data_IF_450413912497
#
_entry.id   IF_450413912497
#
_cell.length_a   1.000
_cell.length_b   1.000
_cell.length_c   1.000
_cell.angle_alpha   90.00
_cell.angle_beta   90.00
_cell.angle_gamma   90.00
#
_symmetry.space_group_name_H-M   'P 1'
#
loop_
_entity.id
_entity.type
_entity.pdbx_description
1 polymer ?
#
# COMPACT_ATOMS: atom_id res chain seq x y z
N UNK A 1 -14.02 -14.56 -14.67
CA UNK A 1 -12.60 -14.15 -14.56
C UNK A 1 -11.90 -13.79 -15.28
N UNK A 2 -11.14 -13.33 -15.80
CA UNK A 2 -10.31 -12.83 -16.96
C UNK A 2 -8.70 -13.13 -16.81
N UNK A 3 -8.07 -14.51 -16.85
CA UNK A 3 -6.92 -14.20 -16.90
C UNK A 3 -5.74 -13.07 -18.21
N UNK A 4 -5.35 -12.38 -17.76
CA UNK A 4 -4.44 -11.34 -18.46
C UNK A 4 -3.06 -11.47 -18.61
N UNK A 5 -2.62 -11.96 -17.70
CA UNK A 5 -1.27 -12.15 -18.11
C UNK A 5 -1.08 -13.73 -16.79
N UNK A 6 -0.17 -14.75 -16.88
CA UNK A 6 0.26 -15.77 -16.92
C UNK A 6 2.15 -15.99 -17.10
N UNK A 7 2.35 -16.19 -16.16
CA UNK A 7 4.08 -17.26 -16.40
C UNK A 7 4.41 -18.60 -15.47
N UNK A 8 4.71 -19.34 -15.84
CA UNK A 8 5.37 -20.47 -15.52
C UNK A 8 6.87 -20.54 -15.75
N UNK A 9 7.52 -21.95 -15.27
CA UNK A 9 8.85 -22.20 -15.32
C UNK A 9 9.62 -21.05 -15.27
N UNK A 10 9.77 -20.42 -13.83
CA UNK A 10 10.52 -19.86 -13.60
C UNK A 10 11.98 -20.30 -13.30
N UNK A 11 12.90 -19.28 -13.23
CA UNK A 11 14.79 -20.69 -13.28
C UNK A 11 14.64 -20.83 -11.51
N UNK A 12 15.64 -21.27 -11.61
CA UNK A 12 15.94 -21.54 -10.18
C UNK A 12 16.22 -20.46 -9.18
N UNK A 13 16.19 -20.38 -7.96
CA UNK A 13 16.92 -19.48 -7.22
C UNK A 13 18.23 -19.38 -7.20
N UNK A 14 18.87 -18.47 -7.32
CA UNK A 14 20.42 -18.74 -7.15
C UNK A 14 21.36 -19.13 -5.89
N UNK A 15 20.43 -19.18 -4.81
CA UNK A 15 20.92 -19.42 -3.57
C UNK A 15 21.56 -18.46 -2.58
N UNK A 16 21.85 -17.84 -1.38
CA UNK A 16 22.20 -16.99 -0.68
C UNK A 16 21.34 -15.92 0.23
N UNK A 17 21.86 -15.24 1.02
CA UNK A 17 20.91 -14.64 1.89
C UNK A 17 20.83 -13.26 1.55
N UNK A 18 19.28 -13.24 1.37
CA UNK A 18 18.23 -12.22 1.54
C UNK A 18 18.74 -11.44 0.07
N UNK A 19 18.59 -11.62 -1.15
CA UNK A 19 18.94 -11.17 -2.38
C UNK A 19 17.90 -11.07 -3.56
N UNK A 20 18.04 -10.11 -4.09
CA UNK A 20 17.18 -9.54 -5.09
C UNK A 20 17.01 -10.56 -6.37
N UNK A 21 16.25 -11.58 -6.60
CA UNK A 21 15.92 -12.37 -7.33
C UNK A 21 15.65 -11.91 -9.07
N UNK A 22 17.24 -11.41 -9.69
CA UNK A 22 16.62 -10.00 -10.56
C UNK A 22 16.30 -11.37 -11.85
N UNK A 23 16.34 -12.33 -12.67
CA UNK A 23 16.02 -13.36 -13.34
C UNK A 23 14.62 -13.76 -13.04
N UNK A 24 13.97 -13.79 -11.38
CA UNK A 24 12.58 -14.40 -11.44
C UNK A 24 11.85 -12.78 -11.74
N UNK A 25 12.24 -11.66 -11.92
CA UNK A 25 11.15 -10.36 -11.90
C UNK A 25 10.47 -10.43 -13.12
N UNK A 26 9.41 -9.83 -12.65
CA UNK A 26 8.29 -10.07 -13.97
C UNK A 26 7.44 -8.64 -13.78
N UNK A 27 7.54 -8.16 -15.36
CA UNK A 27 6.40 -7.48 -15.64
C UNK A 27 5.61 -7.85 -16.67
N UNK A 28 4.64 -7.39 -16.26
CA UNK A 28 2.94 -7.42 -16.50
C UNK A 28 2.41 -6.17 -17.05
N UNK A 29 1.30 -5.88 -18.19
CA UNK A 29 0.19 -4.61 -18.11
C UNK A 29 -0.90 -5.34 -17.79
N UNK A 30 -1.89 -4.35 -17.40
CA UNK A 30 -2.95 -4.36 -17.31
C UNK A 30 -3.93 -3.55 -18.52
N UNK A 31 -5.21 -3.98 -18.73
CA UNK A 31 -5.75 -3.34 -20.03
C UNK A 31 -6.45 -2.00 -19.45
N UNK A 32 -7.40 -1.93 -18.37
CA UNK A 32 -7.55 -0.80 -18.45
C UNK A 32 -7.77 -1.00 -16.28
N UNK A 33 -7.90 0.50 -15.93
CA UNK A 33 -8.08 1.00 -14.68
C UNK A 33 -9.01 -0.51 -14.00
N UNK A 34 -8.44 -0.92 -12.68
CA UNK A 34 -9.73 -1.65 -11.92
C UNK A 34 -8.97 -2.44 -11.02
N UNK A 35 -10.03 -3.25 -10.21
CA UNK A 35 -9.39 -4.57 -9.76
C UNK A 35 -8.75 -5.82 -10.03
N UNK A 36 -7.59 -6.40 -9.63
CA UNK A 36 -6.90 -7.20 -10.06
C UNK A 36 -7.11 -8.49 -9.09
N UNK A 37 -6.60 -9.69 -9.68
CA UNK A 37 -5.92 -10.62 -8.07
C UNK A 37 -4.83 -11.19 -9.11
N UNK A 38 -3.54 -11.17 -8.44
CA UNK A 38 -2.23 -11.34 -8.94
C UNK A 38 -2.17 -12.99 -7.88
N UNK A 39 -2.23 -14.29 -8.38
CA UNK A 39 -2.17 -15.20 -7.53
C UNK A 39 -0.49 -15.40 -8.10
N UNK A 40 0.07 -16.14 -7.16
CA UNK A 40 1.51 -16.55 -7.15
C UNK A 40 1.34 -17.78 -6.18
N UNK A 41 2.12 -19.25 -7.11
CA UNK A 41 2.07 -20.17 -6.40
C UNK A 41 4.03 -20.31 -5.94
N UNK A 42 4.14 -20.68 -4.84
CA UNK A 42 5.99 -20.72 -4.38
C UNK A 42 5.68 -22.46 -3.54
N UNK A 43 7.30 -22.55 -3.40
CA UNK A 43 7.39 -23.57 -2.39
C UNK A 43 8.92 -22.91 -2.22
N UNK A 44 8.92 -23.32 -0.64
CA UNK A 44 10.01 -23.12 0.34
C UNK A 44 10.61 -24.03 1.17
N UNK A 45 11.47 -24.69 1.17
CA UNK A 45 12.36 -25.71 2.14
C UNK A 45 12.89 -25.38 3.26
N UNK A 46 13.09 -25.86 4.09
CA UNK A 46 13.64 -25.47 5.71
C UNK A 46 14.89 -25.70 5.08
N UNK A 47 15.93 -25.15 5.03
CA UNK A 47 17.43 -25.16 5.05
C UNK A 47 18.33 -26.23 5.61
N UNK A 48 17.98 -26.12 6.97
CA UNK A 48 18.01 -27.03 7.63
C UNK A 48 17.69 -27.58 9.02
N UNK A 49 17.34 -28.51 10.00
CA UNK A 49 17.17 -28.33 11.12
C UNK A 49 18.03 -28.17 12.03
N UNK A 50 19.65 -28.14 11.66
CA UNK A 50 21.19 -28.25 12.69
C UNK A 50 21.89 -26.65 12.39
N UNK A 51 21.36 -25.83 10.96
CA UNK A 51 22.04 -24.99 10.96
C UNK A 51 21.52 -23.86 10.13
N UNK A 52 21.85 -22.24 10.44
CA UNK A 52 20.89 -21.01 10.58
C UNK A 52 20.09 -20.49 9.33
N UNK A 53 20.54 -21.35 8.12
CA UNK A 53 19.79 -21.10 6.89
C UNK A 53 18.34 -21.45 6.95
N UNK A 54 17.22 -20.09 6.50
CA UNK A 54 16.23 -20.19 6.37
C UNK A 54 16.05 -20.37 4.50
N UNK A 55 15.23 -20.49 3.84
CA UNK A 55 14.63 -21.11 2.41
C UNK A 55 13.11 -20.30 2.77
N UNK A 56 13.44 -18.33 2.23
CA UNK A 56 12.17 -17.77 2.34
C UNK A 56 12.41 -17.28 1.17
N UNK A 57 10.91 -16.81 0.57
CA UNK A 57 10.49 -15.52 -0.27
C UNK A 57 9.68 -14.50 -0.20
N UNK A 58 10.20 -12.97 -0.48
CA UNK A 58 9.31 -12.01 0.03
C UNK A 58 9.00 -11.52 -1.82
N UNK A 59 7.78 -10.66 -1.77
CA UNK A 59 7.64 -9.89 -3.00
C UNK A 59 7.61 -8.78 -2.87
N UNK A 60 7.93 -7.60 -4.01
CA UNK A 60 7.40 -6.81 -3.88
C UNK A 60 6.52 -6.11 -5.30
N UNK A 61 5.55 -5.51 -4.89
CA UNK A 61 5.19 -4.88 -6.26
C UNK A 61 4.80 -3.77 -6.10
N UNK A 62 5.37 -2.88 -7.28
CA UNK A 62 5.92 -1.84 -7.58
C UNK A 62 6.36 -0.96 -6.92
N UNK A 63 7.18 -1.84 -5.77
CA UNK A 63 8.25 -1.42 -4.55
C UNK A 63 7.59 -1.24 -2.98
N UNK A 64 6.19 -1.77 -3.27
CA UNK A 64 5.39 -2.09 -1.81
C UNK A 64 5.96 -3.39 -1.99
N UNK A 65 6.12 -3.76 -0.42
CA UNK A 65 6.76 -5.22 0.24
C UNK A 65 5.20 -5.40 1.39
N UNK A 66 4.61 -6.62 0.75
CA UNK A 66 3.65 -7.04 2.02
C UNK A 66 4.32 -8.01 2.63
N UNK A 67 3.49 -8.06 4.18
CA UNK A 67 3.96 -9.40 5.27
C UNK A 67 3.93 -7.98 6.49
N UNK A 68 4.28 -6.68 6.68
CA UNK A 68 4.47 -6.04 7.47
C UNK A 68 3.75 -5.54 8.31
N UNK A 69 3.02 -6.84 8.72
CA UNK A 69 1.73 -6.78 10.27
C UNK A 69 2.78 -6.12 11.34
N UNK A 70 2.05 -5.44 12.26
CA UNK A 70 2.46 -4.76 13.97
C UNK A 70 3.01 -5.92 14.78
N UNK A 71 1.58 -7.08 14.39
CA UNK A 71 1.82 -8.12 16.03
C UNK A 71 3.58 -8.69 15.88
N UNK A 72 3.92 -8.93 14.74
CA UNK A 72 5.45 -9.19 14.37
C UNK A 72 6.25 -8.76 14.75
N UNK A 73 6.05 -6.97 14.37
CA UNK A 73 7.18 -5.86 14.69
C UNK A 73 8.10 -5.63 16.03
N UNK A 74 7.63 -6.17 17.16
CA UNK A 74 8.52 -5.64 18.41
C UNK A 74 9.51 -6.64 18.47
N UNK A 75 10.08 -7.33 17.74
CA UNK A 75 11.19 -8.04 17.77
C UNK A 75 12.23 -7.37 16.47
N UNK A 76 12.36 -6.21 16.42
CA UNK A 76 13.71 -6.39 15.56
C UNK A 76 14.67 -7.38 15.52
N UNK A 77 15.76 -7.90 15.17
CA UNK A 77 16.65 -8.51 15.64
C UNK A 77 17.38 -8.52 13.83
N UNK A 78 18.27 -7.52 14.01
CA UNK A 78 19.38 -7.20 12.38
C UNK A 78 20.07 -8.14 12.06
N UNK A 79 19.98 -9.74 11.55
CA UNK A 79 20.02 -10.48 11.17
C UNK A 79 19.14 -11.96 10.15
N UNK A 80 17.89 -11.41 10.11
CA UNK A 80 17.39 -12.28 9.01
C UNK A 80 15.67 -11.56 8.61
N UNK A 81 15.03 -12.18 7.88
CA UNK A 81 13.72 -12.23 7.64
C UNK A 81 12.85 -11.63 8.92
N UNK A 82 12.94 -10.63 9.16
CA UNK A 82 12.02 -9.99 10.17
C UNK A 82 10.78 -9.02 9.93
N UNK A 83 10.21 -9.68 8.52
CA UNK A 83 9.06 -9.35 7.66
C UNK A 83 8.63 -10.66 7.24
N UNK A 84 7.80 -11.10 7.69
CA UNK A 84 6.67 -12.46 7.55
C UNK A 84 6.90 -12.59 6.14
N UNK A 85 8.13 -13.85 5.06
CA UNK A 85 8.39 -13.67 4.19
C UNK A 85 6.72 -14.07 3.48
N UNK A 86 6.18 -13.90 2.76
CA UNK A 86 5.38 -14.44 2.07
C UNK A 86 5.21 -15.77 1.80
N UNK A 87 6.10 -16.33 1.34
CA UNK A 87 6.63 -17.99 1.58
C UNK A 87 7.37 -18.15 3.02
N UNK A 88 7.14 -18.60 3.80
CA UNK A 88 8.19 -19.14 4.43
C UNK A 88 8.70 -20.58 4.59
N UNK A 89 9.80 -21.00 4.46
CA UNK A 89 10.42 -22.49 4.67
C UNK A 89 10.17 -23.37 5.66
N UNK A 90 10.61 -22.80 6.79
CA UNK A 90 10.18 -23.01 8.08
C UNK A 90 8.28 -23.77 8.26
N UNK A 91 7.82 -22.78 7.70
CA UNK A 91 6.64 -22.81 8.18
C UNK A 91 5.63 -23.87 7.02
N UNK A 92 6.29 -23.74 5.15
CA UNK A 92 5.55 -24.67 4.59
C UNK A 92 6.59 -25.98 4.32
N UNK A 93 7.89 -26.29 5.31
CA UNK A 93 8.61 -27.20 5.48
C UNK A 93 8.84 -27.96 3.53
N UNK A 94 8.81 -26.91 2.59
CA UNK A 94 8.66 -27.73 0.90
C UNK A 94 7.16 -27.80 0.57
N UNK A 95 6.40 -27.44 1.23
CA UNK A 95 4.92 -27.19 0.50
C UNK A 95 4.83 -26.33 -0.04
N UNK A 96 3.78 -26.29 -1.22
CA UNK A 96 3.34 -25.28 -1.81
C UNK A 96 2.08 -24.41 -1.44
N UNK A 97 2.50 -23.27 -1.50
CA UNK A 97 1.60 -21.83 -0.80
C UNK A 97 0.85 -21.38 -1.75
N UNK A 98 -0.05 -21.00 -2.13
CA UNK A 98 -0.96 -19.80 -3.24
C UNK A 98 -1.34 -18.70 -2.56
N UNK A 99 -0.36 -17.55 -2.74
CA UNK A 99 -0.82 -16.21 -2.05
C UNK A 99 -1.93 -15.00 -3.36
N UNK A 100 -2.62 -14.45 -2.93
CA UNK A 100 -3.76 -14.05 -3.83
C UNK A 100 -3.85 -12.58 -3.42
N UNK A 101 -3.02 -11.66 -3.80
CA UNK A 101 -3.20 -10.43 -3.57
C UNK A 101 -4.24 -10.00 -3.90
N UNK A 102 -5.26 -8.90 -3.66
CA UNK A 102 -6.09 -8.33 -4.35
C UNK A 102 -6.26 -7.03 -4.40
N UNK A 103 -5.54 -6.11 -5.21
CA UNK A 103 -5.53 -4.61 -5.36
C UNK A 103 -6.06 -4.35 -6.77
N UNK A 104 -6.45 -2.93 -6.43
CA UNK A 104 -6.37 -1.93 -7.56
C UNK A 104 -5.00 -1.72 -8.43
N UNK A 105 -5.46 -1.81 -9.79
CA UNK A 105 -3.93 -1.40 -10.76
C UNK A 105 -5.02 -0.33 -11.28
N UNK A 106 -4.02 0.35 -11.54
CA UNK A 106 -4.36 1.99 -12.66
C UNK A 106 -3.29 1.40 -14.13
N UNK A 107 -4.00 1.71 -15.53
CA UNK A 107 -3.31 1.56 -16.20
C UNK A 107 -2.55 2.74 -16.70
N UNK A 108 -3.11 4.06 -15.89
CA UNK A 108 -2.01 5.27 -16.24
C UNK A 108 -0.90 5.46 -15.30
N UNK A 109 -0.76 4.01 -14.95
CA UNK A 109 0.55 4.15 -13.76
C UNK A 109 1.78 4.23 -15.09
N UNK A 110 1.60 4.25 -16.49
CA UNK A 110 2.29 4.43 -17.51
C UNK A 110 2.50 6.19 -17.38
N UNK A 111 1.46 7.13 -17.16
CA UNK A 111 1.30 8.47 -17.04
C UNK A 111 2.69 8.94 -15.91
N UNK A 112 3.01 8.52 -14.96
CA UNK A 112 3.32 9.04 -13.37
C UNK A 112 5.04 8.88 -13.57
N UNK A 113 5.76 8.31 -14.37
CA UNK A 113 7.14 8.06 -14.13
C UNK A 113 8.10 8.13 -15.61
N UNK A 114 8.04 9.06 -15.37
CA UNK A 114 9.08 9.83 -17.17
C UNK A 114 10.71 9.41 -17.03
N UNK A 115 10.92 7.54 -17.49
CA UNK A 115 12.17 7.44 -17.87
C UNK A 115 11.74 5.97 -18.71
N UNK A 116 11.92 6.48 -19.94
CA UNK A 116 12.22 5.42 -21.00
C UNK A 116 11.19 3.76 -21.32
N UNK A 117 10.24 3.78 -22.17
CA UNK A 117 9.96 2.36 -23.21
C UNK A 117 9.14 2.06 -22.46
N UNK A 118 7.71 1.86 -22.63
CA UNK A 118 6.08 1.61 -22.26
C UNK A 118 6.41 0.21 -20.85
N UNK A 119 6.22 0.77 -20.11
CA UNK A 119 6.19 0.67 -18.74
C UNK A 119 5.19 -0.61 -18.50
N UNK A 120 5.31 -1.29 -17.49
CA UNK A 120 4.72 -2.35 -16.97
C UNK A 120 4.46 -2.54 -15.54
N UNK A 121 3.77 -3.18 -14.77
CA UNK A 121 3.69 -3.31 -13.65
C UNK A 121 4.65 -4.00 -13.03
N UNK A 122 5.64 -4.11 -12.55
CA UNK A 122 6.91 -4.65 -11.66
C UNK A 122 6.45 -5.71 -10.34
N UNK A 123 6.83 -7.11 -10.39
CA UNK A 123 6.55 -7.98 -9.33
C UNK A 123 8.26 -8.39 -9.36
N UNK A 124 8.91 -8.12 -8.09
CA UNK A 124 9.78 -8.68 -8.00
C UNK A 124 9.74 -9.21 -6.64
N UNK A 125 11.04 -10.20 -6.50
CA UNK A 125 11.20 -10.93 -5.63
C UNK A 125 12.60 -10.93 -5.20
N UNK A 126 12.58 -11.07 -3.92
CA UNK A 126 13.80 -11.40 -2.60
C UNK A 126 13.70 -12.91 -2.27
N UNK A 127 14.70 -13.61 -2.10
CA UNK A 127 14.97 -15.06 -1.65
C UNK A 127 16.00 -15.15 -0.62
N UNK A 128 16.13 -16.21 -0.01
CA UNK A 128 16.81 -16.23 0.91
C UNK A 128 16.91 -17.85 0.46
N UNK A 129 18.04 -18.90 0.23
CA UNK A 129 18.81 -20.01 -0.18
C UNK A 129 17.54 -20.27 -1.23
N UNK A 130 17.33 -20.95 -1.22
CA UNK A 130 16.79 -21.81 -2.47
C UNK A 130 15.23 -21.96 -2.98
N UNK A 131 14.06 -20.89 -2.80
CA UNK A 131 12.78 -20.94 -2.96
C UNK A 131 12.59 -21.54 -4.24
N UNK A 132 11.56 -21.62 -5.02
CA UNK A 132 11.24 -22.15 -5.94
C UNK A 132 9.31 -21.57 -6.47
N UNK A 133 9.19 -20.40 -7.38
CA UNK A 133 8.15 -20.32 -7.88
C UNK A 133 7.61 -20.79 -8.45
N UNK A 134 6.49 -21.17 -8.67
CA UNK A 134 5.83 -22.72 -9.69
C UNK A 134 5.44 -21.91 -10.65
N UNK A 135 4.33 -20.58 -10.02
CA UNK A 135 3.01 -20.11 -11.31
C UNK A 135 3.26 -18.43 -10.51
N UNK A 136 2.88 -17.84 -12.05
CA UNK A 136 1.93 -16.28 -11.76
C UNK A 136 1.37 -16.20 -12.60
N UNK A 137 -0.61 -15.82 -12.10
CA UNK A 137 -1.56 -15.09 -12.74
C UNK A 137 -1.56 -14.08 -12.46
N UNK A 138 -2.77 -13.37 -13.62
CA UNK A 138 -2.86 -11.97 -13.20
C UNK A 138 -4.30 -12.23 -13.69
N UNK A 139 -5.43 -12.21 -12.76
CA UNK A 139 -6.34 -12.02 -13.34
C UNK A 139 -7.12 -10.50 -13.29
N UNK A 140 -7.81 -10.19 -13.94
CA UNK A 140 -9.00 -8.91 -13.98
C UNK A 140 -10.36 -9.28 -13.14
N UNK A 141 -10.96 -8.40 -12.20
CA UNK A 141 -12.33 -8.68 -11.89
C UNK A 141 -12.79 -7.66 -12.51
N UNK A 142 -14.16 -7.81 -12.65
CA UNK A 142 -15.24 -7.17 -13.23
C UNK A 142 -15.50 -6.53 -11.74
N UNK A 143 -16.46 -5.45 -12.62
CA UNK A 143 -17.02 -4.39 -11.37
C UNK A 143 -18.07 -4.88 -9.86
N UNK A 144 -18.66 -6.29 -10.86
CA UNK A 144 -19.11 -6.84 -10.03
C UNK A 144 -19.30 -8.23 -10.22
N UNK A 145 -18.09 -8.66 -10.60
CA UNK A 145 -17.44 -9.85 -10.01
C UNK A 145 -16.83 -10.56 -8.84
N UNK A 146 -17.35 -11.34 -8.40
CA UNK A 146 -17.04 -12.63 -7.41
C UNK A 146 -15.56 -13.08 -7.70
N UNK A 147 -15.20 -13.10 -7.22
CA UNK A 147 -13.59 -14.12 -7.08
C UNK A 147 -14.13 -15.69 -6.75
N UNK A 148 -14.28 -16.31 -7.26
CA UNK A 148 -14.74 -17.80 -6.92
C UNK A 148 -13.77 -18.98 -7.07
N UNK A 149 -13.15 -19.68 -6.11
CA UNK A 149 -12.72 -20.93 -6.58
C UNK A 149 -13.35 -22.30 -6.09
N UNK A 150 -13.45 -22.98 -6.57
CA UNK A 150 -13.74 -24.88 -6.35
C UNK A 150 -13.14 -25.43 -5.94
N UNK A 151 -13.24 -26.63 -5.23
CA UNK A 151 -12.83 -28.01 -5.30
C UNK A 151 -11.27 -28.39 -5.21
N UNK A 152 -10.80 -27.50 -4.09
CA UNK A 152 -8.75 -26.97 -3.88
C UNK A 152 -8.72 -28.04 -3.25
N UNK A 153 -7.97 -28.48 -3.24
CA UNK A 153 -7.21 -29.78 -2.18
C UNK A 153 -5.37 -29.08 -2.28
N UNK A 154 -5.04 -29.06 -1.02
CA UNK A 154 -3.38 -28.80 -1.05
C UNK A 154 -2.81 -29.97 -1.82
N UNK A 155 -1.32 -29.31 -2.47
CA UNK A 155 -0.95 -30.23 -3.44
C UNK A 155 -0.26 -31.84 -2.84
N UNK A 156 0.57 -31.62 -1.54
CA UNK A 156 1.26 -32.67 -1.13
C UNK A 156 1.01 -32.88 0.57
N UNK A 157 1.24 -33.65 1.04
CA UNK A 157 0.92 -34.44 2.28
C UNK A 157 2.14 -34.87 2.95
N UNK A 158 3.39 -34.21 2.54
CA UNK A 158 4.73 -34.62 3.27
C UNK A 158 4.65 -33.91 4.57
N UNK A 159 4.41 -34.41 5.74
CA UNK A 159 4.39 -34.40 7.05
C UNK A 159 3.75 -32.64 7.28
N UNK A 160 2.86 -33.07 7.80
CA UNK A 160 1.53 -32.05 8.38
C UNK A 160 1.99 -32.26 9.77
N UNK A 161 2.74 -32.00 10.66
CA UNK A 161 2.63 -31.84 11.98
C UNK A 161 1.75 -31.02 12.40
N UNK A 162 1.65 -30.95 13.82
CA UNK A 162 0.43 -30.70 14.54
C UNK A 162 0.24 -29.14 14.55
N UNK A 163 0.92 -28.11 14.17
CA UNK A 163 1.21 -26.96 13.28
C UNK A 163 0.40 -26.54 12.51
N UNK A 164 -0.22 -27.40 11.39
CA UNK A 164 -0.35 -27.25 10.45
C UNK A 164 0.63 -26.42 9.02
N UNK A 165 0.17 -26.45 8.28
CA UNK A 165 1.39 -26.08 6.86
C UNK A 165 0.16 -24.82 6.50
N UNK A 166 1.13 -23.69 5.79
CA UNK A 166 0.19 -22.52 5.60
C UNK A 166 0.01 -22.94 3.86
N UNK A 167 -1.70 -22.81 3.49
CA UNK A 167 -2.06 -23.30 2.00
C UNK A 167 -2.62 -22.20 1.29
N UNK A 168 -3.37 -21.62 1.51
CA UNK A 168 -3.90 -20.46 0.92
C UNK A 168 -3.82 -19.03 1.85
N UNK A 169 -3.08 -18.03 1.48
CA UNK A 169 -3.12 -16.25 1.33
C UNK A 169 -4.19 -15.64 0.83
N UNK A 170 -4.89 -15.14 1.40
CA UNK A 170 -5.78 -13.99 1.05
C UNK A 170 -5.50 -12.12 0.96
N UNK A 171 -4.76 -11.78 0.34
CA UNK A 171 -3.74 -10.30 0.94
C UNK A 171 -4.94 -9.38 0.10
N UNK A 172 -5.44 -8.18 0.89
CA UNK A 172 -6.47 -7.53 0.82
C UNK A 172 -5.31 -6.04 1.00
N UNK A 173 -5.09 -5.60 -0.35
CA UNK A 173 -4.03 -4.09 -0.19
C UNK A 173 -4.72 -3.25 -1.00
N UNK A 174 -5.41 -1.96 -0.43
CA UNK A 174 -5.84 -0.86 -1.19
C UNK A 174 -6.82 -1.65 -1.96
N UNK A 175 -7.93 -2.48 -1.68
CA UNK A 175 -8.79 -3.29 -2.49
C UNK A 175 -9.48 -3.93 -0.97
N UNK A 176 -11.06 -3.64 -0.64
CA UNK A 176 -11.55 -4.09 0.89
C UNK A 176 -12.42 -5.48 0.40
N UNK A 177 -12.40 -6.76 0.45
CA UNK A 177 -13.23 -7.56 0.86
C UNK A 177 -14.42 -7.20 1.51
N UNK A 178 -15.33 -6.73 1.43
CA UNK A 178 -16.70 -7.02 1.90
C UNK A 178 -17.48 -8.19 2.45
N UNK A 179 -16.86 -9.49 2.21
CA UNK A 179 -17.25 -10.64 2.34
C UNK A 179 -15.97 -12.05 1.83
N UNK A 180 -15.78 -12.83 2.67
CA UNK A 180 -15.13 -14.13 2.29
C UNK A 180 -15.90 -14.97 3.04
N UNK A 181 -16.74 -16.25 1.83
CA UNK A 181 -17.35 -17.30 2.43
C UNK A 181 -16.36 -18.28 2.34
N UNK A 182 -15.97 -19.74 2.91
CA UNK A 182 -15.39 -20.72 2.81
C UNK A 182 -17.02 -21.54 3.68
N UNK A 183 -16.27 -22.69 2.36
CA UNK A 183 -17.10 -24.25 2.61
C UNK A 183 -16.14 -25.11 2.42
N UNK A 184 -15.74 -25.82 3.49
CA UNK A 184 -14.61 -26.77 3.85
C UNK A 184 -15.16 -27.89 4.26
N UNK A 185 -14.95 -28.85 3.67
CA UNK A 185 -15.18 -30.79 3.96
C UNK A 185 -13.72 -30.76 4.73
N UNK A 186 -14.20 -31.24 5.84
CA UNK A 186 -13.11 -32.30 6.56
C UNK A 186 -13.32 -33.53 7.58
N UNK A 187 -12.55 -35.28 6.70
CA UNK A 187 -12.88 -36.22 7.00
C UNK A 187 -12.30 -36.55 8.88
N UNK A 188 -12.88 -37.03 9.27
CA UNK A 188 -12.27 -37.62 10.07
C UNK A 188 -10.93 -38.80 10.23
N UNK A 189 -10.15 -38.82 10.96
CA UNK A 189 -9.34 -40.03 10.74
C UNK A 189 -10.11 -41.70 10.85
N UNK A 190 -11.62 -41.41 11.91
CA UNK A 190 -11.94 -42.49 11.24
C UNK A 190 -12.67 -43.21 10.06
N UNK A 191 -13.36 -42.13 9.38
CA UNK A 191 -13.89 -42.06 7.76
C UNK A 191 -12.12 -42.06 7.18
N UNK A 192 -11.37 -42.05 7.50
CA UNK A 192 -10.00 -41.82 6.15
C UNK A 192 -9.51 -43.72 7.04
N UNK A 193 -9.44 -44.25 7.41
CA UNK A 193 -9.27 -45.36 8.21
C UNK A 193 -7.28 -44.73 8.42
N UNK A 194 -7.43 -43.90 8.94
CA UNK A 194 -6.23 -43.60 9.23
C UNK A 194 -5.90 -42.57 10.90
N UNK A 195 -4.39 -42.38 10.93
CA UNK A 195 -4.08 -42.09 12.56
C UNK A 195 -4.91 -40.77 12.81
N UNK A 196 -4.76 -39.61 11.35
CA UNK A 196 -5.13 -37.91 11.29
C UNK A 196 -6.38 -37.93 11.14
N UNK A 197 -6.86 -37.26 11.63
CA UNK A 197 -8.19 -36.26 10.73
C UNK A 197 -7.71 -34.99 9.74
N UNK A 198 -8.66 -34.58 8.80
CA UNK A 198 -8.32 -33.44 8.20
C UNK A 198 -8.81 -32.48 9.08
N UNK A 199 -7.73 -30.67 9.16
CA UNK A 199 -8.10 -29.82 10.06
C UNK A 199 -7.68 -28.80 9.24
N UNK A 200 -8.28 -27.71 9.10
CA UNK A 200 -8.20 -26.52 8.66
C UNK A 200 -8.18 -25.50 9.88
N UNK A 201 -7.06 -24.64 10.13
CA UNK A 201 -6.99 -23.14 10.77
C UNK A 201 -6.82 -22.17 9.99
N UNK A 202 -7.84 -20.92 10.50
CA UNK A 202 -7.90 -19.96 9.35
C UNK A 202 -7.66 -18.40 10.77
N UNK A 203 -6.59 -17.88 9.87
CA UNK A 203 -5.57 -16.99 11.06
C UNK A 203 -6.26 -15.97 9.96
N UNK A 204 -6.70 -14.43 10.96
CA UNK A 204 -6.93 -13.54 10.20
C UNK A 204 -6.29 -12.13 10.84
N UNK A 205 -5.40 -11.66 9.90
CA UNK A 205 -4.68 -10.24 10.41
C UNK A 205 -3.25 -10.76 11.56
N UNK A 206 -2.85 -12.11 11.17
CA UNK A 206 -2.10 -13.01 12.44
C UNK A 206 -2.67 -13.36 13.47
N UNK A 207 -4.20 -13.11 13.72
CA UNK A 207 -5.02 -14.18 15.07
C UNK A 207 -5.55 -15.35 14.44
N UNK A 208 -5.96 -16.11 15.24
CA UNK A 208 -6.13 -17.63 14.80
C UNK A 208 -7.41 -17.19 15.47
N UNK A 209 -8.70 -17.57 14.17
CA UNK A 209 -9.86 -17.75 15.05
C UNK A 209 -10.37 -19.28 15.34
N UNK A 210 -10.80 -18.93 16.93
CA UNK A 210 -10.78 -20.19 17.13
C UNK A 210 -12.08 -21.31 17.52
N UNK A 211 -11.72 -22.62 17.44
CA UNK A 211 -12.86 -23.21 17.39
C UNK A 211 -13.82 -23.39 17.95
N UNK A 212 -15.15 -22.92 17.66
CA UNK A 212 -16.43 -22.65 18.64
C UNK A 212 -17.24 -24.10 18.99
N UNK A 213 -16.32 -25.07 19.13
CA UNK A 213 -16.87 -26.38 19.22
C UNK A 213 -16.01 -26.70 20.40
N UNK A 214 -15.13 -26.31 20.27
CA UNK A 214 -13.82 -26.74 21.65
C UNK A 214 -13.00 -25.89 21.39
N UNK A 215 -13.09 -24.72 22.00
CA UNK A 215 -12.02 -23.19 22.24
C UNK A 215 -11.08 -23.85 23.10
N UNK A 216 -10.96 -24.56 24.00
CA UNK A 216 -10.27 -24.49 24.92
C UNK A 216 -9.31 -25.65 25.21
N UNK A 217 -9.79 -26.50 24.20
CA UNK A 217 -9.06 -27.77 23.82
C UNK A 217 -7.72 -27.54 23.31
N UNK A 218 -6.34 -27.80 23.84
CA UNK A 218 -5.32 -27.90 23.38
C UNK A 218 -5.24 -28.67 21.96
N UNK A 219 -5.71 -30.01 21.46
CA UNK A 219 -5.75 -30.33 20.14
C UNK A 219 -6.85 -29.21 19.52
N UNK A 220 -7.83 -29.10 19.60
CA UNK A 220 -8.43 -28.36 18.66
C UNK A 220 -8.71 -27.12 18.11
N UNK A 221 -8.40 -26.05 19.32
CA UNK A 221 -9.07 -24.99 19.78
C UNK A 221 -8.46 -23.99 18.69
N UNK A 222 -7.29 -24.49 18.23
CA UNK A 222 -6.41 -23.71 17.25
C UNK A 222 -7.30 -24.16 15.73
N UNK A 223 -8.39 -25.17 15.19
CA UNK A 223 -8.38 -25.07 14.00
C UNK A 223 -10.38 -25.38 13.94
N UNK A 224 -10.91 -24.10 13.17
CA UNK A 224 -11.47 -23.98 13.08
C UNK A 224 -12.60 -24.98 12.32
N UNK A 225 -11.91 -25.62 11.43
CA UNK A 225 -12.58 -26.75 10.99
C UNK A 225 -11.78 -28.21 11.72
N UNK A 226 -12.21 -29.03 12.17
CA UNK A 226 -11.94 -29.97 12.19
C UNK A 226 -12.55 -31.52 11.87
N UNK A 227 -12.03 -32.43 11.47
CA UNK A 227 -12.48 -33.82 10.60
C UNK A 227 -13.00 -34.12 11.76
N UNK A 228 -12.55 -34.79 12.96
CA UNK A 228 -12.88 -35.82 14.17
C UNK A 228 -14.37 -34.74 14.67
N UNK A 229 -14.46 -33.79 14.52
CA UNK A 229 -15.73 -33.07 14.87
C UNK A 229 -16.71 -32.75 13.55
N UNK A 230 -16.34 -32.53 12.42
CA UNK A 230 -17.45 -32.72 11.50
C UNK A 230 -17.74 -33.83 10.84
N UNK A 231 -16.83 -34.39 11.19
CA UNK A 231 -17.37 -36.21 10.40
C UNK A 231 -17.37 -36.12 9.37
N UNK A 232 -17.24 -34.89 7.95
CA UNK A 232 -16.90 -35.08 6.76
C UNK A 232 -18.47 -34.49 6.51
N UNK A 233 -18.82 -33.60 7.10
CA UNK A 233 -20.15 -32.79 6.88
C UNK A 233 -19.57 -31.24 6.33
N UNK A 234 -20.38 -30.57 5.59
CA UNK A 234 -19.87 -29.37 4.60
C UNK A 234 -20.11 -28.42 6.28
N UNK A 235 -19.15 -27.31 6.11
CA UNK A 235 -19.53 -26.38 7.30
C UNK A 235 -18.71 -24.68 6.52
N UNK A 236 -19.79 -24.37 6.88
CA UNK A 236 -19.59 -22.74 6.41
C UNK A 236 -18.76 -21.98 7.52
N UNK A 237 -18.15 -20.96 6.38
CA UNK A 237 -17.51 -19.96 7.52
C UNK A 237 -17.59 -18.65 6.45
N UNK A 238 -18.42 -17.30 6.91
CA UNK A 238 -18.31 -16.30 6.29
C UNK A 238 -17.38 -15.33 7.66
N UNK A 239 -16.56 -14.56 6.74
CA UNK A 239 -16.32 -13.51 7.32
C UNK A 239 -16.66 -12.20 6.67
N UNK A 240 -17.04 -11.26 7.93
CA UNK A 240 -17.59 -9.88 7.01
C UNK A 240 -16.29 -8.72 7.48
N UNK A 241 -16.61 -7.51 6.53
CA UNK A 241 -15.66 -6.57 6.52
C UNK A 241 -15.08 -5.77 7.83
N UNK A 242 -16.15 -6.31 8.72
CA UNK A 242 -15.96 -5.72 10.27
C UNK A 242 -14.47 -6.77 10.74
N UNK A 243 -14.10 -7.70 10.65
CA UNK A 243 -13.18 -8.20 10.85
C UNK A 243 -12.02 -8.10 9.86
N UNK A 244 -12.09 -7.31 8.93
CA UNK A 244 -11.15 -7.01 7.77
C UNK A 244 -10.79 -5.52 7.47
N UNK A 245 -10.21 -4.46 8.57
CA UNK A 245 -10.45 -3.05 8.70
C UNK A 245 -8.75 -2.65 8.65
N UNK A 246 -8.12 -3.74 8.77
CA UNK A 246 -6.66 -3.12 8.72
C UNK A 246 -6.11 -2.87 7.11
N UNK A 247 -5.09 -1.72 6.99
CA UNK A 247 -4.75 -1.16 5.92
C UNK A 247 -4.50 -2.26 5.10
N UNK A 248 -3.45 -3.48 5.48
CA UNK A 248 -3.46 -4.81 4.68
C UNK A 248 -3.63 -5.81 5.78
N UNK A 249 -5.17 -6.15 5.32
CA UNK A 249 -6.08 -7.35 5.17
C UNK A 249 -5.31 -8.79 4.77
N UNK A 250 -4.75 -9.49 5.50
CA UNK A 250 -4.43 -10.54 5.33
C UNK A 250 -5.62 -12.22 5.89
N UNK A 251 -5.78 -12.75 5.29
CA UNK A 251 -6.49 -13.97 5.52
C UNK A 251 -5.97 -15.19 5.36
N UNK A 252 -4.80 -16.38 5.82
CA UNK A 252 -4.41 -17.68 5.79
C UNK A 252 -5.28 -18.40 5.95
N UNK A 253 -5.09 -19.49 5.10
CA UNK A 253 -6.02 -20.98 5.32
C UNK A 253 -4.30 -22.44 5.82
N UNK A 254 -4.14 -22.75 6.87
CA UNK A 254 -3.63 -23.40 7.05
C UNK A 254 -4.03 -24.86 7.55
N UNK A 255 -3.74 -25.75 6.71
CA UNK A 255 -4.05 -27.39 6.53
C UNK A 255 -3.05 -28.52 7.21
N UNK A 256 -3.68 -29.26 8.10
CA UNK A 256 -2.99 -30.66 8.18
C UNK A 256 -4.20 -31.82 7.78
N UNK A 257 -3.23 -32.53 7.23
CA UNK A 257 -3.89 -33.57 6.35
C UNK A 257 -4.48 -32.87 4.37
N UNK A 258 -5.78 -33.21 4.51
CA UNK A 258 -5.86 -33.03 3.07
C UNK A 258 -7.62 -32.52 3.24
N UNK A 259 -8.00 -31.63 4.20
CA UNK A 259 -9.40 -31.13 4.08
C UNK A 259 -9.57 -30.70 2.60
N UNK A 260 -10.04 -30.39 2.21
CA UNK A 260 -11.00 -30.21 0.40
C UNK A 260 -11.90 -28.86 0.93
N UNK A 261 -11.44 -27.83 0.69
CA UNK A 261 -11.82 -26.57 -0.11
C UNK A 261 -13.19 -26.72 -1.00
N UNK A 262 -14.29 -26.57 -0.90
CA UNK A 262 -15.54 -27.52 -1.93
C UNK A 262 -15.36 -25.31 -2.46
N UNK A 263 -15.28 -24.70 -1.70
CA UNK A 263 -15.99 -23.18 -2.42
C UNK A 263 -15.08 -22.15 -1.57
N UNK A 264 -14.55 -21.39 -2.37
CA UNK A 264 -13.85 -20.21 -1.59
C UNK A 264 -14.56 -18.82 -2.30
N UNK A 265 -15.41 -18.02 -1.99
CA UNK A 265 -16.15 -17.19 -2.55
C UNK A 265 -15.41 -15.66 -1.99
N UNK A 266 -15.03 -14.72 -2.33
CA UNK A 266 -14.68 -13.40 -2.33
C UNK A 266 -15.49 -12.54 -3.35
N UNK A 267 -16.27 -11.40 -1.94
CA UNK A 267 -16.83 -10.34 -2.32
C UNK A 267 -16.00 -9.00 -2.18
N UNK A 268 -15.73 -8.30 -2.97
CA UNK A 268 -15.03 -6.94 -2.66
C UNK A 268 -15.84 -6.28 -2.82
N UNK A 269 -15.50 -4.53 -2.23
CA UNK A 269 -16.38 -3.22 -2.76
C UNK A 269 -16.14 -2.92 -3.87
N UNK A 270 -16.79 -2.88 -4.59
CA UNK A 270 -16.87 -2.40 -6.21
C UNK A 270 -16.23 -0.69 -6.04
N UNK A 271 -16.33 0.56 -4.63
CA UNK A 271 -15.61 1.54 -4.74
C UNK A 271 -15.12 1.60 -3.32
N UNK A 272 -14.19 2.81 -3.34
CA UNK A 272 -13.26 3.37 -2.18
C UNK A 272 -14.67 3.87 -1.39
N UNK A 273 -15.66 4.81 -2.05
CA UNK A 273 -16.42 5.27 -1.37
C UNK A 273 -17.61 4.14 -0.70
N UNK A 274 -17.88 3.19 -1.24
CA UNK A 274 -18.74 2.47 -1.05
C UNK A 274 -17.94 1.51 0.46
N UNK A 275 -16.81 1.26 0.86
CA UNK A 275 -15.84 0.88 1.99
C UNK A 275 -16.39 2.12 2.61
N UNK A 276 -15.31 3.51 2.56
CA UNK A 276 -15.59 4.64 3.41
C UNK A 276 -17.13 4.64 3.94
N UNK A 277 -18.25 4.08 3.44
CA UNK A 277 -19.59 4.32 3.92
C UNK A 277 -19.74 3.51 4.97
N UNK A 278 -19.35 2.34 4.94
CA UNK A 278 -19.64 0.74 6.02
C UNK A 278 -18.66 0.95 7.43
N UNK A 279 -17.46 2.01 7.39
CA UNK A 279 -16.45 1.70 8.57
C UNK A 279 -16.81 2.93 9.59
N UNK A 280 -17.01 2.76 10.76
CA UNK A 280 -17.05 3.54 11.37
C UNK A 280 -15.63 3.95 12.03
N UNK A 281 -15.49 5.30 11.48
CA UNK A 281 -13.77 5.48 11.96
C UNK A 281 -13.19 5.26 13.00
N UNK A 282 -14.33 5.27 14.25
CA UNK A 282 -13.99 4.55 15.60
C UNK A 282 -13.00 3.52 15.95
N UNK A 283 -13.14 2.50 14.73
CA UNK A 283 -12.54 0.93 14.96
C UNK A 283 -11.16 1.27 14.32
N UNK A 284 -11.25 1.95 12.86
CA UNK A 284 -10.18 2.28 11.76
C UNK A 284 -8.70 2.80 12.10
N UNK A 285 -7.87 1.95 12.25
CA UNK A 285 -6.30 2.27 12.73
C UNK A 285 -5.66 3.45 11.54
N UNK A 286 -6.30 4.73 11.65
CA UNK A 286 -5.82 6.00 11.43
C UNK A 286 -4.20 6.05 11.63
N UNK A 287 -3.74 5.36 12.96
CA UNK A 287 -2.00 5.58 13.28
C UNK A 287 -1.49 5.03 12.44
N UNK A 288 -1.98 3.41 11.30
CA UNK A 288 -1.23 2.83 10.92
C UNK A 288 -0.95 3.79 9.29
N UNK A 289 -2.03 4.57 9.02
CA UNK A 289 -2.27 5.14 8.09
C UNK A 289 -1.01 6.58 8.18
N UNK A 290 -0.69 7.20 9.36
CA UNK A 290 0.36 8.13 9.91
C UNK A 290 1.35 7.49 9.83
N UNK A 291 1.22 6.13 10.11
CA UNK A 291 2.87 5.62 10.06
C UNK A 291 3.46 5.09 8.57
N UNK A 292 2.67 4.60 7.56
CA UNK A 292 3.08 4.47 6.30
C UNK A 292 2.83 5.60 5.79
N UNK A 293 2.19 6.85 6.03
CA UNK A 293 2.67 8.12 5.41
C UNK A 293 4.11 8.77 5.52
N UNK A 294 3.94 8.57 7.67
CA UNK A 294 5.38 8.90 8.11
C UNK A 294 6.74 7.89 7.02
N UNK A 295 7.01 6.84 6.95
CA UNK A 295 7.54 6.37 6.13
C UNK A 295 7.67 6.91 4.50
N UNK A 296 6.65 6.89 4.13
CA UNK A 296 6.69 7.69 2.70
C UNK A 296 7.32 9.10 2.61
N UNK A 297 7.31 10.47 3.78
CA UNK A 297 7.54 10.97 4.06
C UNK A 297 9.41 10.92 4.05
N UNK A 298 9.75 9.74 4.95
CA UNK A 298 11.18 9.48 5.31
C UNK A 298 11.77 9.29 3.61
N UNK A 299 11.24 8.88 2.85
CA UNK A 299 11.68 8.31 1.86
C UNK A 299 12.07 9.15 1.13
N UNK A 300 10.35 10.04 0.23
CA UNK A 300 11.26 11.49 0.41
C UNK A 300 12.20 12.59 0.44
N UNK A 301 12.53 12.11 1.41
CA UNK A 301 13.21 13.43 2.56
C UNK A 301 14.25 13.53 2.00
N UNK A 302 14.83 12.33 1.23
CA UNK A 302 16.09 12.76 0.64
C UNK A 302 15.75 13.30 -0.73
N UNK A 303 14.95 13.33 -1.83
CA UNK A 303 14.35 13.69 -2.67
C UNK A 303 13.60 15.14 -2.97
N UNK A 304 12.90 15.50 -2.12
CA UNK A 304 11.42 16.24 -1.78
C UNK A 304 11.80 16.53 -0.52
N UNK A 305 12.52 17.39 -0.15
CA UNK A 305 12.72 17.96 1.45
C UNK A 305 10.81 18.97 1.90
N UNK A 306 10.79 19.81 0.97
CA UNK A 306 9.90 20.49 1.22
C UNK A 306 8.37 19.53 1.66
N UNK A 307 8.00 18.47 0.55
CA UNK A 307 6.97 17.81 0.37
C UNK A 307 6.64 17.28 1.27
N UNK A 308 8.14 16.83 1.77
CA UNK A 308 8.68 15.86 2.83
C UNK A 308 8.00 16.08 4.68
N UNK A 309 8.57 17.46 4.53
CA UNK A 309 8.37 18.55 5.63
C UNK A 309 6.89 18.88 5.72
N UNK A 310 6.09 18.70 4.95
CA UNK A 310 4.83 19.78 4.76
C UNK A 310 3.71 18.04 5.28
N UNK A 311 3.93 17.09 4.33
CA UNK A 311 3.65 15.81 4.71
C UNK A 311 3.74 15.62 6.60
N UNK A 312 4.69 15.24 6.98
CA UNK A 312 5.24 15.13 8.29
C UNK A 312 4.21 16.05 9.06
N UNK A 313 4.08 17.28 8.59
CA UNK A 313 3.60 18.27 9.37
C UNK A 313 1.86 17.79 9.37
N UNK A 314 1.39 18.05 8.36
CA UNK A 314 0.01 17.47 7.93
C UNK A 314 -0.47 15.98 8.89
N UNK A 315 0.39 15.30 9.34
CA UNK A 315 0.54 14.48 9.78
C UNK A 315 -0.29 14.34 11.70
N UNK A 316 0.21 15.97 12.28
CA UNK A 316 0.51 16.26 13.35
C UNK A 316 -1.32 16.56 13.67
N UNK A 317 -2.03 16.07 14.98
CA UNK A 317 -3.15 16.34 15.49
C UNK A 317 -3.61 17.69 15.22
N UNK A 318 -3.27 18.67 15.08
CA UNK A 318 -3.32 20.02 15.18
C UNK A 318 -2.10 20.56 14.50
N UNK A 319 -2.03 21.03 12.99
CA UNK A 319 -0.69 21.62 12.56
C UNK A 319 -1.03 23.03 12.45
N UNK A 320 -0.10 23.52 13.39
CA UNK A 320 -0.38 24.70 13.29
C UNK A 320 -0.12 25.68 12.07
N UNK A 321 -0.25 26.72 11.59
CA UNK A 321 0.08 27.65 10.19
C UNK A 321 1.88 27.59 10.06
N UNK A 322 2.40 27.45 9.33
CA UNK A 322 3.81 27.14 8.84
C UNK A 322 3.94 28.50 7.78
N UNK A 323 4.52 29.62 8.50
CA UNK A 323 5.65 30.96 8.38
C UNK A 323 6.75 30.91 8.04
N UNK A 324 7.35 31.21 6.55
CA UNK A 324 8.29 31.63 6.32
C UNK A 324 8.89 32.54 5.79
N UNK A 325 10.02 32.99 6.65
CA UNK A 325 10.58 34.32 6.24
C UNK A 325 11.48 34.67 5.46
N UNK A 326 11.74 36.06 5.09
CA UNK A 326 12.63 36.40 3.92
C UNK A 326 13.85 35.76 3.76
N UNK A 327 14.69 34.92 4.89
CA UNK A 327 15.73 34.04 4.95
C UNK A 327 15.88 32.91 4.25
N UNK A 328 14.68 32.48 4.38
CA UNK A 328 14.33 30.95 4.61
C UNK A 328 14.81 30.18 3.38
N UNK A 329 15.31 28.94 3.07
CA UNK A 329 15.82 28.72 2.24
C UNK A 329 14.69 28.23 1.49
N UNK A 330 13.56 27.89 1.20
CA UNK A 330 12.58 27.54 0.74
C UNK A 330 12.32 29.08 -0.12
N UNK A 331 12.46 29.95 0.00
CA UNK A 331 12.42 31.34 -1.04
C UNK A 331 13.49 31.07 -2.08
N UNK A 332 14.68 30.82 -1.78
CA UNK A 332 15.92 30.63 -2.95
C UNK A 332 15.41 29.96 -4.49
N UNK A 333 14.48 28.94 -3.82
CA UNK A 333 14.00 27.81 -4.84
C UNK A 333 13.00 28.31 -5.35
N UNK A 334 11.83 28.79 -4.52
CA UNK A 334 10.89 29.67 -5.67
C UNK A 334 11.42 31.17 -6.31
N UNK A 335 12.23 31.80 -5.93
CA UNK A 335 12.80 32.43 -6.91
C UNK A 335 13.66 31.80 -8.15
N UNK A 336 14.54 30.51 -7.96
CA UNK A 336 14.71 29.62 -8.66
C UNK A 336 14.03 29.06 -9.93
N UNK A 337 12.58 29.36 -10.05
CA UNK A 337 10.97 29.10 -10.89
C UNK A 337 11.06 30.41 -11.53
N UNK A 338 12.12 31.40 -11.16
CA UNK A 338 12.09 32.38 -12.47
C UNK A 338 11.11 32.51 -14.08
N UNK A 339 11.53 31.72 -14.32
CA UNK A 339 10.72 31.37 -16.00
C UNK A 339 9.32 31.07 -15.67
N UNK A 340 8.49 30.67 -14.82
CA UNK A 340 7.43 30.50 -14.69
C UNK A 340 6.81 31.11 -13.83
N UNK A 341 6.67 30.56 -12.66
CA UNK A 341 6.00 30.53 -11.26
C UNK A 341 6.58 32.31 -10.67
N UNK A 342 7.69 32.56 -10.62
CA UNK A 342 7.83 33.65 -9.58
C UNK A 342 8.21 34.80 -10.75
N UNK A 343 7.99 34.51 -12.04
CA UNK A 343 8.07 35.91 -12.46
C UNK A 343 6.11 36.04 -12.86
N UNK A 344 5.76 34.99 -12.88
CA UNK A 344 4.22 35.40 -12.82
C UNK A 344 3.56 36.12 -11.41
N UNK A 345 4.42 35.89 -10.39
CA UNK A 345 3.60 36.77 -9.47
C UNK A 345 4.62 37.88 -8.98
N UNK A 346 5.70 38.13 -9.66
CA UNK A 346 6.23 39.74 -9.80
C UNK A 346 5.52 40.40 -10.69
N UNK A 347 4.67 39.54 -12.57
CA UNK A 347 3.96 40.29 -12.83
C UNK A 347 2.28 40.82 -12.13
N UNK A 348 2.09 40.06 -11.26
CA UNK A 348 1.13 39.72 -11.25
C UNK A 348 0.63 41.58 -10.77
N UNK A 349 2.05 41.20 -9.52
CA UNK A 349 1.95 42.42 -8.51
C UNK A 349 2.57 44.10 -9.30
N UNK A 350 2.87 43.94 -10.26
CA UNK A 350 3.16 45.13 -10.97
C UNK A 350 2.46 45.23 -11.57
N UNK A 351 1.75 44.46 -11.99
CA UNK A 351 0.48 45.48 -12.79
C UNK A 351 -0.62 46.03 -11.66
N UNK A 352 -0.40 45.05 -10.76
CA UNK A 352 -1.54 46.02 -9.53
C UNK A 352 -0.94 47.95 -9.23
N UNK A 353 0.10 47.28 -9.13
CA UNK A 353 1.01 48.99 -8.69
C UNK A 353 1.32 50.05 -9.92
N UNK A 354 1.23 49.44 -10.97
CA UNK A 354 0.78 49.98 -12.09
C UNK A 354 -0.71 50.87 -12.58
N UNK A 355 -1.24 49.74 -12.09
CA UNK A 355 -3.17 50.61 -11.65
C UNK A 355 -2.74 51.32 -10.48
N UNK A 356 -1.95 52.33 -9.57
CA UNK A 356 -2.01 52.97 -8.76
C UNK A 356 -2.39 52.48 -7.35
N UNK A 357 -2.45 50.77 -6.76
CA UNK A 357 -2.37 50.10 -5.88
C UNK A 357 -1.48 49.81 -5.48
N UNK A 358 -0.72 50.21 -4.04
CA UNK A 358 0.69 50.09 -3.04
C UNK A 358 0.39 48.89 -2.01
N UNK A 359 -0.87 48.61 -2.15
CA UNK A 359 -1.30 47.31 -1.02
C UNK A 359 -2.32 46.99 -1.83
N UNK A 360 -2.40 45.40 -1.43
CA UNK A 360 -3.36 44.95 -2.21
C UNK A 360 -3.67 43.18 -1.76
N UNK A 361 -4.67 42.72 -2.27
CA UNK A 361 -4.51 41.27 -2.20
C UNK A 361 -5.31 40.82 -3.52
N UNK A 362 -4.17 39.64 -4.43
CA UNK A 362 -5.05 39.27 -5.75
C UNK A 362 -5.03 37.99 -5.34
N UNK A 363 -6.53 37.10 -5.49
CA UNK A 363 -7.12 35.97 -4.99
C UNK A 363 -6.61 35.58 -6.30
N UNK A 364 -5.77 34.23 -6.74
CA UNK A 364 -5.20 33.07 -7.25
C UNK A 364 -6.12 32.03 -8.13
N UNK A 365 -6.03 31.40 -8.97
CA UNK A 365 -6.70 30.71 -9.30
C UNK A 365 -8.01 30.34 -9.96
N UNK A 366 -8.46 31.57 -9.90
CA UNK A 366 -9.91 31.88 -10.09
C UNK A 366 -9.98 31.64 -12.23
N UNK A 367 -9.04 32.13 -12.50
CA UNK A 367 -8.92 32.34 -14.02
C UNK A 367 -7.52 31.78 -14.14
N UNK A 368 -7.05 30.88 -15.71
CA UNK A 368 -5.73 30.63 -16.13
C UNK A 368 -4.71 32.02 -15.98
N UNK A 369 -5.25 33.00 -15.70
CA UNK A 369 -3.78 34.23 -16.24
C UNK A 369 -3.51 34.47 -14.72
N UNK A 370 -4.68 34.08 -13.61
CA UNK A 370 -4.22 34.11 -12.20
C UNK A 370 -3.58 33.13 -11.92
N UNK A 371 -3.68 31.84 -12.10
CA UNK A 371 -3.37 30.63 -11.52
C UNK A 371 -1.48 30.49 -11.57
N UNK A 372 -1.18 30.37 -10.89
CA UNK A 372 0.48 30.45 -10.06
C UNK A 372 0.71 28.46 -9.91
N UNK A 373 1.82 28.21 -11.25
CA UNK A 373 1.88 26.67 -11.01
C UNK A 373 3.52 26.66 -10.74
N UNK A 374 4.05 26.28 -9.44
CA UNK A 374 5.53 25.93 -9.94
C UNK A 374 5.71 24.84 -10.99
N UNK A 375 6.47 24.90 -11.85
CA UNK A 375 6.96 23.65 -12.97
C UNK A 375 8.89 23.59 -12.69
N UNK A 376 9.59 24.09 -11.96
CA UNK A 376 10.94 23.95 -12.37
C UNK A 376 11.19 22.71 -11.27
N UNK A 377 10.80 22.94 -10.22
CA UNK A 377 11.40 22.38 -8.56
C UNK A 377 10.37 21.27 -8.39
N UNK A 378 10.75 19.77 -8.60
CA UNK A 378 9.67 19.03 -8.31
C UNK A 378 8.93 19.21 -6.89
N UNK A 379 10.07 19.59 -6.02
CA UNK A 379 9.87 19.43 -4.47
C UNK A 379 9.18 20.29 -4.41
N UNK A 380 8.68 22.02 -4.79
CA UNK A 380 8.29 22.96 -4.36
C UNK A 380 6.90 22.45 -5.20
N UNK A 381 6.90 21.72 -6.45
CA UNK A 381 5.68 21.32 -7.29
C UNK A 381 4.87 20.85 -6.44
N UNK A 382 5.33 19.86 -5.80
CA UNK A 382 4.32 18.75 -4.94
C UNK A 382 4.76 19.24 -3.61
N UNK A 383 4.72 20.19 -2.77
CA UNK A 383 4.53 21.01 -1.44
C UNK A 383 3.54 21.97 -1.63
N UNK A 384 3.67 22.56 -2.67
CA UNK A 384 2.57 24.57 -2.67
C UNK A 384 1.73 23.85 -3.96
N UNK A 385 0.43 23.50 -3.68
CA UNK A 385 -0.22 22.72 -4.37
C UNK A 385 -1.34 23.86 -5.34
N UNK A 386 -0.74 25.39 -5.87
CA UNK A 386 -1.50 26.48 -5.90
C UNK A 386 -1.85 27.57 -4.97
N UNK A 387 -0.86 28.49 -4.90
CA UNK A 387 -0.98 29.65 -4.25
C UNK A 387 -2.85 30.20 -4.27
N UNK A 388 -3.32 30.65 -3.22
CA UNK A 388 -4.52 31.04 -2.92
C UNK A 388 -4.74 32.33 -3.38
N UNK A 389 -3.59 33.21 -2.52
CA UNK A 389 -3.25 34.47 -2.74
C UNK A 389 -2.23 35.35 -2.56
N UNK A 390 -1.67 35.96 -3.15
CA UNK A 390 -0.75 37.14 -2.46
C UNK A 390 -1.25 38.20 -2.16
N UNK A 391 -0.84 38.62 -0.99
CA UNK A 391 -0.75 39.94 -0.43
C UNK A 391 0.42 40.91 -1.04
N UNK A 392 0.74 42.01 -1.00
CA UNK A 392 1.78 42.91 -1.07
C UNK A 392 1.35 44.03 -0.39
N UNK A 393 2.53 44.90 -0.21
CA UNK A 393 2.70 46.24 0.07
C UNK A 393 3.61 46.97 -0.09
N UNK A 394 3.89 47.97 -1.10
CA UNK A 394 5.40 48.42 -1.62
C UNK A 394 5.85 49.71 -0.77
N UNK A 395 6.88 50.15 -0.75
CA UNK A 395 7.13 51.55 0.10
C UNK A 395 8.94 51.85 -1.09
N UNK A 396 8.44 53.54 -0.99
CA UNK A 396 9.54 53.76 -1.38
C UNK A 396 11.09 53.93 -0.58
N UNK A 397 12.20 53.63 -1.02
CA UNK A 397 13.29 53.57 -0.41
C UNK A 397 13.91 54.71 -0.49
N UNK A 398 15.16 54.95 0.46
CA UNK A 398 16.10 56.48 0.11
C UNK A 398 16.27 56.92 -1.32
N UNK A 399 16.47 56.08 -1.98
CA UNK A 399 17.42 56.18 -3.46
C UNK A 399 16.26 56.24 -4.71
N UNK A 400 14.94 56.75 -3.72
CA UNK A 400 14.18 56.80 -4.84
C UNK A 400 13.34 55.54 -5.66
N UNK A 401 13.73 54.08 -5.33
CA UNK A 401 13.73 52.89 -5.63
C UNK A 401 12.51 52.70 -4.81
N UNK A 402 11.34 51.45 -5.92
CA UNK A 402 10.38 50.86 -4.73
C UNK A 402 11.04 49.40 -4.41
N UNK A 403 10.45 48.73 -2.98
CA UNK A 403 10.44 47.53 -2.34
C UNK A 403 8.99 47.39 -2.65
N UNK A 404 8.87 46.09 -2.25
CA UNK A 404 7.24 45.40 -2.18
C UNK A 404 7.76 44.39 -1.12
N UNK A 405 7.03 44.02 -0.11
CA UNK A 405 6.77 43.13 0.87
C UNK A 405 5.97 42.22 0.04
N UNK A 406 6.04 40.85 -0.07
CA UNK A 406 5.27 40.00 -1.05
C UNK A 406 4.57 38.98 0.63
N UNK A 407 3.08 38.72 0.44
CA UNK A 407 2.94 37.50 0.97
C UNK A 407 2.33 36.27 0.00
N UNK A 408 3.18 34.98 -0.25
CA UNK A 408 2.31 34.06 -0.52
C UNK A 408 1.76 33.05 0.23
N UNK A 409 0.32 33.06 0.11
CA UNK A 409 -0.41 32.12 1.19
C UNK A 409 -1.20 30.75 0.48
N UNK A 410 -0.78 29.87 0.75
CA UNK A 410 -1.48 28.50 0.60
C UNK A 410 -2.09 28.04 1.63
N UNK A 411 -2.82 27.02 1.14
CA UNK A 411 -3.06 25.91 2.07
C UNK A 411 -2.87 24.95 1.67
N UNK A 412 -1.79 23.87 2.57
CA UNK A 412 -1.79 22.72 1.87
C UNK A 412 -2.92 21.79 2.07
N UNK A 413 -3.35 21.77 1.42
CA UNK A 413 -3.98 20.41 0.46
C UNK A 413 -3.12 19.16 0.44
N UNK A 414 -3.35 17.86 0.74
CA UNK A 414 -2.49 16.62 -0.26
C UNK A 414 -3.41 16.64 -1.24
N UNK A 415 -2.94 17.09 -2.89
CA UNK A 415 -3.29 16.66 -3.38
C UNK A 415 -2.84 16.22 -4.94
N UNK A 416 -3.06 14.61 -4.68
CA UNK A 416 -2.62 13.92 -4.77
C UNK A 416 -2.58 14.33 -6.72
N UNK A 417 -3.69 14.11 -7.54
CA UNK A 417 -3.70 14.88 -8.95
C UNK A 417 -2.72 15.64 -9.33
N UNK A 418 -2.28 16.16 -8.75
CA UNK A 418 -1.10 16.98 -9.38
C UNK A 418 0.39 16.50 -8.86
N UNK A 419 -0.15 15.15 -8.60
CA UNK A 419 1.54 14.71 -8.20
C UNK A 419 2.04 13.14 -9.47
N UNK A 420 1.58 13.76 -10.55
CA UNK A 420 1.99 12.64 -11.96
C UNK A 420 3.40 12.27 -11.31
N UNK A 421 4.36 12.38 -10.59
CA UNK A 421 5.66 11.89 -10.44
C UNK A 421 5.84 10.76 -9.25
N UNK A 422 4.82 10.60 -8.68
CA UNK A 422 5.08 9.84 -6.99
C UNK A 422 4.27 8.61 -7.78
N UNK A 423 4.78 7.52 -7.30
CA UNK A 423 4.29 6.46 -7.58
C UNK A 423 2.76 5.87 -7.28
N UNK A 424 1.72 5.70 -8.89
CA UNK A 424 0.35 5.52 -8.24
C UNK A 424 -0.48 5.42 -6.58
N UNK A 425 0.08 3.78 -6.35
CA UNK A 425 0.37 3.22 -5.00
C UNK A 425 0.17 4.54 -3.54
N UNK A 426 1.16 5.46 -3.94
CA UNK A 426 1.45 6.67 -2.91
C UNK A 426 0.58 7.17 -2.70
N UNK A 427 0.21 7.95 -3.88
CA UNK A 427 -0.62 8.91 -4.68
C UNK A 427 -2.10 8.48 -4.44
N UNK A 428 -2.70 6.85 -4.33
CA UNK A 428 -3.69 6.45 -3.65
C UNK A 428 -4.03 6.54 -2.50
N UNK A 429 -2.77 6.20 -1.88
CA UNK A 429 -2.75 6.39 -0.28
C UNK A 429 -3.08 7.42 0.50
N UNK A 430 -2.16 8.40 -0.11
CA UNK A 430 -2.36 9.83 0.52
C UNK A 430 -3.57 10.33 0.16
N UNK A 431 -4.35 9.95 -0.98
CA UNK A 431 -5.66 10.40 -1.26
C UNK A 431 -6.65 9.98 0.00
N UNK A 432 -6.74 8.27 0.25
CA UNK A 432 -6.91 7.47 1.47
C UNK A 432 -6.76 8.21 2.94
N UNK A 433 -6.02 8.76 2.84
CA UNK A 433 -5.25 9.30 3.84
C UNK A 433 -5.69 10.27 4.31
N UNK A 434 -5.91 11.70 3.57
CA UNK A 434 -6.89 12.65 3.54
C UNK A 434 -8.03 12.49 3.51
N UNK A 435 -9.06 11.59 2.96
CA UNK A 435 -10.53 11.29 2.87
C UNK A 435 -11.07 10.57 4.62
N UNK A 436 -9.85 10.14 4.85
CA UNK A 436 -10.17 9.39 6.25
C UNK A 436 -9.68 10.31 7.53
N UNK A 437 -9.16 11.86 6.83
CA UNK A 437 -8.60 12.27 8.03
C UNK A 437 -7.65 12.52 8.89
N UNK A 438 -6.58 11.70 8.25
CA UNK A 438 -4.99 11.17 8.58
C UNK A 438 -4.25 12.84 8.21
N UNK A 439 -4.64 13.31 7.15
CA UNK A 439 -3.49 14.35 6.74
C UNK A 439 -4.73 15.88 7.20
N UNK A 440 -3.99 16.58 7.83
CA UNK A 440 -4.70 17.54 8.42
C UNK A 440 -4.58 18.84 7.48
N UNK A 441 -4.94 19.81 6.82
CA UNK A 441 -4.66 20.83 6.69
C UNK A 441 -4.30 21.75 7.45
N UNK A 442 -2.88 22.66 6.81
CA UNK A 442 -2.86 23.80 7.72
C UNK A 442 -2.24 25.05 6.30
N UNK A 443 -2.34 26.18 6.87
CA UNK A 443 -2.40 27.32 6.38
C UNK A 443 -0.59 27.25 5.68
N UNK A 444 -0.32 28.00 4.83
CA UNK A 444 1.10 28.01 4.46
C UNK A 444 1.41 29.71 4.16
N UNK A 445 2.25 30.55 4.98
CA UNK A 445 2.66 31.72 4.70
C UNK A 445 4.13 32.10 4.21
N UNK A 446 4.41 32.44 2.79
CA UNK A 446 5.84 33.19 2.53
C UNK A 446 6.10 34.20 2.03
N UNK A 447 6.92 34.81 3.18
CA UNK A 447 7.22 36.08 3.00
C UNK A 447 8.09 36.60 1.56
N UNK A 448 8.36 37.17 0.97
CA UNK A 448 9.28 37.71 0.02
C UNK A 448 9.57 39.10 -0.05
N UNK A 449 10.23 39.51 -0.10
CA UNK A 449 10.78 40.98 -0.12
C UNK A 449 11.25 41.34 -1.70
N UNK A 450 11.10 41.94 -2.68
CA UNK A 450 12.14 42.28 -3.79
C UNK A 450 11.71 43.63 -4.43
N UNK A 451 12.51 44.18 -4.60
CA UNK A 451 13.14 45.51 -5.43
C UNK A 451 12.32 45.74 -7.16
N UNK A 452 11.03 46.03 -7.06
CA UNK A 452 10.08 46.14 -8.21
C UNK A 452 10.56 46.92 -9.33
#
# INVERSE_FOLDING_TARGET
>A
MKTIFKKENYPDAPGGDHYEWKEAETLFKVPKNGAYVIAITASCKNGKQNNRDDDDLRISLNGYEFGRVKAYAEKENYRGFNVTAAWNGASLMGNEKTNYFFIELDEDLEKLLRFDEKRKHQIRFYADGKPKIKKLEVFQLGADEKFNIKDLHPASTINTNRNGIPWIGLIFFMKWAKKIELNINCLSAIQKHGTDSDNLKIVVNGKTIKNTIAPTSKKYQNYYFSGDQMKGNNKELQLKYDVLQEFENTVELWYDQSPTLKVLNIECFNSKKQFLRKIDYREFSLQEYSYHLWRIGTILLMKKKYTSKFLFHSLKKDPKPLIFDYDHPLINKIKKDEKNAYEKILSLVKNEINNGREKGVIKLGSTPETEVIFNRDKDLKTAIHGLKEIEFETFTLQDGSMEADIKLNDFYDFNPKKYKSLDALIVNFANLSEELGVINNFPITIKLREKL
#
